data_IF_836356239938
#
_entry.id   IF_836356239938
#
_cell.length_a   1.000
_cell.length_b   1.000
_cell.length_c   1.000
_cell.angle_alpha   90.00
_cell.angle_beta   90.00
_cell.angle_gamma   90.00
#
_symmetry.space_group_name_H-M   'P 1'
#
loop_
_entity.id
_entity.type
_entity.pdbx_description
1 polymer ?
#
# COMPACT_ATOMS: atom_id res chain seq x y z
N UNK A 1 -7.78 7.44 -17.03
CA UNK A 1 -6.47 7.08 -16.32
C UNK A 1 -6.30 5.90 -15.93
N UNK A 2 -5.44 4.56 -15.59
CA UNK A 2 -4.93 3.47 -14.80
C UNK A 2 -4.88 3.84 -13.55
N UNK A 3 -4.67 3.13 -12.55
CA UNK A 3 -3.55 3.54 -11.28
C UNK A 3 -2.13 2.61 -11.63
N UNK A 4 -2.11 2.08 -12.40
CA UNK A 4 -0.70 1.54 -12.90
C UNK A 4 0.12 2.71 -13.92
N UNK A 5 -0.61 3.32 -14.37
CA UNK A 5 -0.11 4.08 -15.93
C UNK A 5 1.12 5.44 -14.76
N UNK A 6 2.33 4.75 -15.08
CA UNK A 6 3.78 5.08 -14.50
C UNK A 6 3.57 6.96 -14.29
N UNK A 7 3.45 7.21 -15.34
CA UNK A 7 2.76 8.99 -15.44
C UNK A 7 2.07 9.60 -14.59
N UNK A 8 0.76 8.76 -14.13
CA UNK A 8 -0.28 9.04 -13.44
C UNK A 8 0.83 8.89 -11.73
N UNK A 9 1.65 7.67 -11.45
CA UNK A 9 2.10 7.16 -10.61
C UNK A 9 3.44 8.21 -10.42
N UNK A 10 4.19 9.06 -11.41
CA UNK A 10 4.78 9.74 -11.58
C UNK A 10 4.38 10.84 -10.70
N UNK A 11 3.29 11.50 -11.21
CA UNK A 11 2.41 13.12 -10.83
C UNK A 11 2.36 12.59 -9.58
N UNK A 12 1.24 11.96 -8.87
CA UNK A 12 0.97 11.81 -7.85
C UNK A 12 1.87 11.35 -6.33
N UNK A 13 3.17 11.06 -7.12
CA UNK A 13 4.24 10.83 -5.80
C UNK A 13 5.02 11.91 -5.93
N UNK A 14 5.29 13.09 -6.77
CA UNK A 14 6.07 13.97 -7.06
C UNK A 14 6.39 15.09 -5.48
N UNK A 15 5.28 14.82 -4.59
CA UNK A 15 4.81 15.15 -3.66
C UNK A 15 4.25 14.33 -2.41
N UNK A 16 4.80 14.89 -1.34
CA UNK A 16 3.98 13.77 0.00
C UNK A 16 2.42 14.25 0.15
N UNK A 17 2.10 15.25 -0.62
CA UNK A 17 0.98 16.15 -0.23
C UNK A 17 -0.46 15.33 -0.48
N UNK A 18 -0.55 14.54 -1.33
CA UNK A 18 -1.66 13.50 -1.57
C UNK A 18 -1.94 12.58 -0.20
N UNK A 19 -0.85 12.25 -0.24
CA UNK A 19 -0.25 11.49 0.66
C UNK A 19 -0.98 11.51 2.15
N UNK A 20 -0.23 12.36 2.54
CA UNK A 20 -0.64 13.03 4.19
C UNK A 20 -1.94 13.37 4.02
N UNK A 21 -2.61 14.16 2.94
CA UNK A 21 -4.19 14.28 3.22
C UNK A 21 -4.65 13.56 3.50
N UNK A 22 -4.65 12.01 2.47
CA UNK A 22 -5.61 10.57 2.66
C UNK A 22 -4.96 10.41 4.52
N UNK A 23 -3.69 10.48 4.85
CA UNK A 23 -3.65 10.11 5.85
C UNK A 23 -4.15 10.49 7.21
N UNK A 24 -5.16 11.80 7.22
CA UNK A 24 -5.12 13.06 8.02
C UNK A 24 -6.65 12.12 8.39
N UNK A 25 -7.33 11.82 6.90
CA UNK A 25 -8.41 11.44 7.16
C UNK A 25 -8.77 10.06 8.09
N UNK A 26 -7.72 8.91 8.65
CA UNK A 26 -7.64 7.62 9.10
C UNK A 26 -7.56 7.96 10.37
N UNK A 27 -7.37 9.35 11.16
CA UNK A 27 -7.90 9.62 12.28
C UNK A 27 -9.54 9.72 12.74
N UNK A 28 -10.54 9.55 11.72
CA UNK A 28 -11.70 9.24 11.98
C UNK A 28 -12.00 7.60 11.42
N UNK A 29 -10.80 6.87 11.50
CA UNK A 29 -11.06 5.41 11.07
C UNK A 29 -11.44 4.73 12.36
N UNK A 30 -12.07 3.64 12.40
CA UNK A 30 -12.77 2.29 13.15
C UNK A 30 -12.17 1.30 12.47
N UNK A 31 -12.20 0.20 13.41
CA UNK A 31 -11.67 -1.20 12.74
C UNK A 31 -10.02 -1.51 12.94
N UNK A 32 -9.66 -2.64 12.15
CA UNK A 32 -8.08 -3.01 12.49
C UNK A 32 -7.11 -1.92 12.04
N UNK A 33 -6.27 -1.73 12.97
CA UNK A 33 -5.01 -0.19 12.06
C UNK A 33 -4.16 -1.68 10.92
N UNK A 34 -4.18 -1.05 9.76
CA UNK A 34 -3.40 -1.94 8.37
C UNK A 34 -2.38 -1.78 8.87
N UNK A 35 -1.54 -0.66 8.99
CA UNK A 35 -0.47 -0.45 9.38
C UNK A 35 0.08 -1.14 10.15
N UNK A 36 -0.63 -1.36 11.39
CA UNK A 36 -0.14 -2.29 12.35
C UNK A 36 0.09 -3.26 12.45
N UNK A 37 -1.30 -3.94 11.25
CA UNK A 37 -1.25 -5.36 10.65
C UNK A 37 -0.37 -6.05 10.15
N UNK A 38 0.46 -4.59 9.69
CA UNK A 38 1.56 -5.36 8.63
C UNK A 38 2.83 -4.98 9.11
N UNK A 39 2.85 -4.37 10.48
CA UNK A 39 4.08 -4.27 11.15
C UNK A 39 4.03 -5.66 11.69
N UNK A 40 3.10 -5.69 12.57
CA UNK A 40 3.05 -7.28 13.43
C UNK A 40 2.90 -8.00 12.58
N UNK A 41 2.76 -8.51 11.33
CA UNK A 41 2.99 -9.40 10.64
C UNK A 41 4.45 -9.45 9.84
N UNK A 42 5.13 -8.24 10.15
CA UNK A 42 6.71 -8.55 10.25
C UNK A 42 7.83 -8.95 11.26
N UNK A 43 7.20 -8.41 12.53
CA UNK A 43 7.29 -8.87 13.42
C UNK A 43 7.26 -10.35 14.17
N UNK A 44 6.12 -11.39 13.55
CA UNK A 44 5.97 -12.55 13.87
C UNK A 44 7.43 -13.21 13.51
N UNK A 45 7.72 -12.79 12.43
CA UNK A 45 9.04 -13.75 12.52
C UNK A 45 10.62 -13.16 12.87
N UNK A 46 10.78 -12.21 13.60
CA UNK A 46 11.68 -11.62 14.14
C UNK A 46 12.89 -11.27 12.96
N UNK A 47 12.38 -10.83 11.40
CA UNK A 47 13.44 -10.96 10.58
C UNK A 47 14.74 -10.12 10.97
N UNK A 48 15.93 -10.67 10.61
CA UNK A 48 17.28 -10.34 10.59
C UNK A 48 17.10 -8.91 9.35
N UNK A 49 16.75 -9.16 7.98
CA UNK A 49 16.92 -8.44 6.91
C UNK A 49 15.59 -8.38 5.95
N UNK A 50 15.11 -6.91 6.34
CA UNK A 50 13.65 -6.72 5.61
C UNK A 50 14.11 -5.90 4.38
N UNK A 51 13.31 -6.13 3.15
CA UNK A 51 13.06 -5.51 2.04
C UNK A 51 11.57 -4.51 2.02
N UNK A 52 11.54 -3.33 1.63
CA UNK A 52 10.35 -2.59 1.55
C UNK A 52 10.37 -2.19 0.55
N UNK A 53 9.57 -2.23 -0.40
CA UNK A 53 9.15 -1.98 -1.93
C UNK A 53 8.44 -0.85 -2.29
N UNK A 54 8.15 -0.03 -2.45
CA UNK A 54 7.55 1.24 -2.30
C UNK A 54 7.36 1.90 -0.81
N UNK A 55 8.10 2.10 -0.59
CA UNK A 55 8.31 2.36 0.82
C UNK A 55 8.05 3.92 0.94
N UNK A 56 7.67 4.93 0.04
CA UNK A 56 7.01 6.09 0.05
C UNK A 56 8.53 6.54 1.19
N UNK A 57 7.76 7.81 2.03
CA UNK A 57 8.64 8.42 2.64
C UNK A 57 10.24 7.36 4.37
N UNK A 58 9.25 6.30 3.65
CA UNK A 58 9.78 5.62 4.82
C UNK A 58 9.18 5.37 6.30
N UNK A 59 7.97 5.87 6.67
CA UNK A 59 7.87 5.71 8.17
C UNK A 59 7.62 4.14 8.33
N UNK A 60 7.36 3.07 7.86
CA UNK A 60 7.22 1.71 7.99
C UNK A 60 8.73 1.08 8.28
N UNK A 61 9.26 1.38 7.04
CA UNK A 61 10.71 0.93 6.81
C UNK A 61 11.54 1.57 8.52
N UNK A 62 11.50 2.57 8.59
CA UNK A 62 11.84 2.90 10.37
C UNK A 62 11.33 2.53 11.20
N UNK A 63 10.28 2.20 11.09
CA UNK A 63 9.65 1.63 12.81
C UNK A 63 9.92 0.14 12.55
N UNK A 64 10.04 -0.66 11.73
CA UNK A 64 10.70 -2.38 11.50
C UNK A 64 12.13 -2.18 11.97
N UNK A 65 13.16 -0.53 11.47
CA UNK A 65 14.27 -0.78 11.99
C UNK A 65 14.38 -0.45 13.28
N UNK A 66 13.64 0.37 13.83
CA UNK A 66 13.82 0.95 15.18
C UNK A 66 13.27 -0.03 16.22
N UNK A 67 12.25 -0.48 16.10
CA UNK A 67 11.37 -1.52 17.04
C UNK A 67 11.82 -2.97 17.17
N UNK A 68 12.12 -3.18 15.61
CA UNK A 68 12.47 -5.11 15.56
C UNK A 68 13.72 -4.77 15.63
N UNK A 69 14.46 -4.08 15.24
CA UNK A 69 16.14 -3.99 14.99
C UNK A 69 16.73 -4.66 13.94
N UNK A 70 15.82 -4.95 12.48
CA UNK A 70 16.11 -5.85 11.47
C UNK A 70 16.97 -4.57 10.59
N UNK A 71 17.83 -5.16 9.28
CA UNK A 71 18.47 -4.54 8.90
C UNK A 71 17.57 -4.01 7.88
N UNK A 72 17.00 -2.75 7.50
CA UNK A 72 15.96 -2.51 6.48
C UNK A 72 16.57 -1.73 5.41
N UNK A 73 16.24 -2.42 4.09
CA UNK A 73 16.15 -2.11 2.86
C UNK A 73 15.66 -1.69 2.00
N UNK A 74 15.13 -0.29 1.62
CA UNK A 74 13.96 0.35 1.31
C UNK A 74 14.41 0.68 -0.59
N UNK A 75 13.40 0.69 -1.39
CA UNK A 75 12.87 1.04 -2.29
C UNK A 75 11.74 1.50 -2.91
N UNK A 76 12.11 2.36 -3.63
CA UNK A 76 10.61 3.15 -4.19
C UNK A 76 11.46 4.35 -5.80
N UNK A 77 9.93 3.94 -6.49
CA UNK A 77 10.64 4.85 -7.61
C UNK A 77 10.26 5.84 -7.83
N UNK A 78 10.04 6.57 -6.83
CA UNK A 78 10.12 7.92 -6.48
C UNK A 78 11.66 8.52 -5.95
N UNK A 79 12.08 9.58 -6.84
CA UNK A 79 13.07 9.77 -5.88
C UNK A 79 12.94 11.07 -4.83
N UNK A 80 11.74 11.44 -4.90
CA UNK A 80 11.35 12.30 -3.52
C UNK A 80 10.95 11.46 -2.79
N UNK A 81 10.43 10.34 -2.70
CA UNK A 81 9.77 9.39 -1.57
C UNK A 81 11.08 9.02 -0.82
N UNK A 82 12.26 8.46 -2.11
CA UNK A 82 13.65 7.83 -1.84
C UNK A 82 14.73 8.98 -0.25
N UNK A 83 14.37 10.38 -0.91
CA UNK A 83 15.25 11.30 -0.38
C UNK A 83 14.26 11.61 1.44
N UNK A 84 12.78 11.39 1.35
CA UNK A 84 12.10 11.85 2.84
C UNK A 84 12.26 10.29 3.32
N UNK A 85 12.75 9.03 3.09
CA UNK A 85 13.13 7.75 3.96
C UNK A 85 14.51 7.86 4.14
N UNK A 86 15.31 8.14 3.33
CA UNK A 86 16.65 8.86 3.98
C UNK A 86 16.88 9.80 4.77
N UNK A 87 16.02 10.68 4.98
CA UNK A 87 15.92 11.70 5.87
C UNK A 87 15.41 11.17 7.26
N UNK A 88 15.13 10.00 7.45
CA UNK A 88 14.66 9.09 8.52
C UNK A 88 15.77 7.88 8.87
N UNK A 89 16.78 8.39 7.65
CA UNK A 89 18.07 7.00 8.35
C UNK A 89 17.75 5.71 7.80
N UNK A 90 16.66 5.65 6.83
CA UNK A 90 16.46 4.74 6.23
C UNK A 90 17.78 4.13 4.86
N UNK A 91 18.01 2.87 4.82
CA UNK A 91 18.93 2.62 3.52
C UNK A 91 17.70 2.65 2.31
N UNK A 92 17.25 3.97 1.73
CA UNK A 92 16.43 4.05 0.77
C UNK A 92 17.23 4.28 -0.58
N UNK A 93 16.68 3.54 -1.47
CA UNK A 93 16.99 3.60 -3.45
C UNK A 93 15.99 3.76 -4.31
N UNK A 94 16.41 4.49 -5.44
CA UNK A 94 15.04 4.43 -6.54
C UNK A 94 15.45 3.20 -7.16
N UNK A 95 14.19 2.51 -7.24
CA UNK A 95 14.15 1.33 -8.21
C UNK A 95 12.65 1.30 -8.61
N UNK A 96 13.11 -0.09 -8.99
CA UNK A 96 11.47 -0.56 -9.89
C UNK A 96 11.19 -2.31 -9.18
N UNK A 97 10.19 -2.44 -8.35
CA UNK A 97 9.62 -3.63 -8.07
C UNK A 97 10.11 -5.01 -9.07
N UNK A 98 9.31 -4.64 -10.20
CA UNK A 98 9.84 -5.29 -11.84
C UNK A 98 10.95 -5.60 -11.72
N UNK A 99 12.21 -5.58 -11.45
CA UNK A 99 13.39 -5.47 -11.50
C UNK A 99 14.18 -5.26 -10.27
N UNK A 100 14.50 -6.26 -9.48
CA UNK A 100 15.39 -5.70 -7.87
C UNK A 100 16.75 -6.16 -8.33
N UNK A 101 17.24 -5.40 -7.96
CA UNK A 101 18.86 -5.38 -8.10
C UNK A 101 20.10 -6.21 -7.06
N UNK A 102 19.02 -7.14 -6.38
CA UNK A 102 19.30 -7.75 -5.23
C UNK A 102 19.68 -9.03 -5.74
N UNK A 103 20.69 -9.82 -4.77
CA UNK A 103 20.69 -11.54 -5.20
C UNK A 103 19.31 -12.26 -4.95
N UNK A 104 19.47 -13.27 -5.58
CA UNK A 104 18.02 -14.53 -4.76
C UNK A 104 18.46 -14.29 -3.16
N UNK A 105 17.74 -14.59 -2.66
CA UNK A 105 17.46 -14.88 -1.43
C UNK A 105 18.30 -14.50 -0.27
N UNK A 106 18.21 -12.41 -0.60
CA UNK A 106 18.70 -11.41 0.18
C UNK A 106 17.95 -11.34 1.32
N UNK A 107 16.65 -11.57 0.98
CA UNK A 107 16.01 -11.62 2.71
C UNK A 107 14.88 -12.05 3.13
N UNK A 108 15.47 -12.05 4.61
CA UNK A 108 14.32 -13.20 5.45
C UNK A 108 12.19 -12.60 4.85
N UNK A 109 12.48 -11.07 5.19
CA UNK A 109 10.81 -10.72 4.80
C UNK A 109 10.84 -9.21 3.85
N UNK A 110 9.92 -9.01 2.86
CA UNK A 110 9.87 -8.27 1.98
C UNK A 110 8.21 -7.81 2.47
N UNK A 111 8.30 -6.59 2.13
CA UNK A 111 7.03 -5.69 2.64
C UNK A 111 6.86 -4.92 1.20
N UNK A 112 5.41 -5.19 0.96
CA UNK A 112 4.53 -4.29 -0.70
C UNK A 112 3.49 -3.73 -0.23
N UNK A 113 3.01 -2.65 0.61
CA UNK A 113 2.44 -1.85 1.10
C UNK A 113 1.77 -0.68 0.34
N UNK A 114 0.07 -0.77 0.27
CA UNK A 114 -0.54 0.19 -0.82
C UNK A 114 0.30 0.45 -2.36
N UNK A 115 1.12 -0.55 -2.18
CA UNK A 115 1.73 0.13 -3.90
C UNK A 115 1.78 -1.18 -4.90
N UNK A 116 1.39 -2.20 -4.78
CA UNK A 116 0.96 -3.12 -6.16
C UNK A 116 0.22 -3.12 -7.07
N UNK A 117 -1.19 -2.36 -6.86
CA UNK A 117 -2.06 -2.04 -7.53
C UNK A 117 -1.22 -0.71 -8.37
N UNK A 118 -0.06 0.17 -8.41
CA UNK A 118 0.28 0.78 -9.09
C UNK A 118 0.97 -0.09 -10.16
N UNK A 119 1.84 -0.82 -10.29
CA UNK A 119 2.81 -1.62 -10.77
C UNK A 119 2.46 -2.06 -11.81
N UNK A 120 2.52 -2.08 -13.63
CA UNK A 120 2.34 -2.62 -14.82
C UNK A 120 1.78 -4.11 -14.61
N UNK A 121 3.13 -4.29 -14.46
CA UNK A 121 3.63 -5.72 -14.42
C UNK A 121 3.34 -6.36 -13.45
N UNK A 122 2.57 -6.71 -12.62
CA UNK A 122 2.06 -7.65 -11.45
C UNK A 122 2.73 -8.51 -11.08
N UNK A 123 2.66 -9.82 -12.14
CA UNK A 123 3.41 -10.85 -12.08
C UNK A 123 4.88 -11.14 -12.21
N UNK A 124 5.45 -9.79 -13.12
CA UNK A 124 7.08 -9.89 -13.07
C UNK A 124 7.03 -9.34 -11.56
N UNK A 125 6.66 -8.23 -11.33
CA UNK A 125 7.02 -7.76 -9.62
C UNK A 125 6.93 -9.15 -8.26
N UNK A 126 6.06 -9.97 -8.59
CA UNK A 126 5.47 -10.98 -7.36
C UNK A 126 6.81 -11.99 -7.54
N UNK A 127 7.05 -12.15 -8.77
CA UNK A 127 8.11 -13.48 -9.27
C UNK A 127 9.88 -12.66 -8.12
N UNK A 128 9.78 -11.58 -8.81
CA UNK A 128 11.14 -10.71 -8.15
C UNK A 128 10.76 -10.65 -6.23
N UNK A 129 9.85 -10.26 -6.18
CA UNK A 129 9.59 -10.67 -4.89
C UNK A 129 9.58 -11.98 -3.76
N UNK A 130 9.51 -12.87 -4.62
CA UNK A 130 9.37 -14.55 -4.33
C UNK A 130 10.95 -14.71 -4.52
N UNK A 131 12.05 -14.34 -5.72
CA UNK A 131 13.58 -14.97 -5.98
C UNK A 131 14.23 -13.41 -4.66
N UNK A 132 13.67 -12.65 -4.19
CA UNK A 132 14.75 -12.11 -3.59
C UNK A 132 14.57 -12.73 -1.80
N UNK A 133 13.56 -13.33 -1.99
CA UNK A 133 13.55 -13.76 -0.37
C UNK A 133 14.09 -15.07 -0.31
N UNK A 134 14.39 -15.38 1.00
CA UNK A 134 15.33 -17.05 1.07
C UNK A 134 14.34 -17.99 1.38
N UNK A 135 14.63 -19.22 0.94
CA UNK A 135 13.19 -20.40 1.37
C UNK A 135 13.18 -20.07 2.69
N UNK A 136 11.61 -20.38 3.19
CA UNK A 136 10.66 -20.62 3.69
C UNK A 136 10.71 -18.76 4.22
N UNK A 137 10.81 -17.67 3.65
CA UNK A 137 10.93 -16.41 3.53
C UNK A 137 9.61 -15.58 3.64
N UNK A 138 9.29 -14.31 3.93
CA UNK A 138 7.71 -13.43 3.96
C UNK A 138 7.45 -12.64 3.15
N UNK A 139 6.46 -12.70 2.48
CA UNK A 139 6.10 -11.75 1.87
C UNK A 139 4.75 -10.85 3.27
N UNK A 140 4.74 -9.85 3.06
CA UNK A 140 3.58 -8.92 3.43
C UNK A 140 3.30 -8.13 2.74
N UNK A 141 2.11 -8.01 2.09
CA UNK A 141 1.62 -7.17 0.95
C UNK A 141 0.38 -6.32 1.65
N UNK A 142 0.08 -5.11 1.76
CA UNK A 142 -1.15 -4.73 1.92
C UNK A 142 -1.67 -3.97 0.48
N UNK A 143 -3.06 -4.32 0.61
CA UNK A 143 -4.55 -3.23 -0.22
C UNK A 143 -5.35 -2.70 -0.08
N UNK A 144 -5.93 -2.47 -0.53
CA UNK A 144 -7.87 -2.74 -0.33
C UNK A 144 -8.55 -3.59 -1.17
N UNK A 145 -9.86 -3.76 -0.77
CA UNK A 145 -10.56 -4.58 -0.75
C UNK A 145 -11.66 -3.63 -2.24
N UNK A 146 -12.55 -4.37 -2.85
CA UNK A 146 -13.64 -3.59 -3.73
C UNK A 146 -13.91 -2.75 -3.65
N UNK A 147 -14.73 -2.75 -2.19
CA UNK A 147 -15.84 -2.03 -1.88
C UNK A 147 -15.26 -0.87 -0.94
N UNK A 148 -13.69 -0.88 -0.16
CA UNK A 148 -13.19 0.09 0.04
C UNK A 148 -14.07 1.99 -0.30
N UNK A 149 -13.75 2.37 0.59
CA UNK A 149 -14.78 4.03 0.00
C UNK A 149 -15.99 3.66 -0.86
N UNK A 150 -16.81 2.81 -1.04
CA UNK A 150 -17.94 2.92 -1.89
C UNK A 150 -18.81 3.48 -1.52
N UNK A 151 -19.12 3.98 -0.30
CA UNK A 151 -20.44 5.22 -0.07
C UNK A 151 -19.71 6.75 -0.56
N UNK A 152 -18.51 7.01 -0.89
CA UNK A 152 -18.01 8.01 -1.03
C UNK A 152 -17.99 8.06 -2.74
N UNK A 153 -17.66 6.39 -3.30
CA UNK A 153 -17.55 6.73 -4.48
C UNK A 153 -18.96 6.84 -5.29
N UNK A 154 -20.02 6.25 -4.49
CA UNK A 154 -21.63 6.60 -4.67
C UNK A 154 -21.93 7.89 -5.19
N UNK A 155 -21.51 8.71 -4.46
CA UNK A 155 -21.76 9.92 -3.62
C UNK A 155 -20.81 10.69 -4.74
N UNK A 156 -19.74 10.75 -5.47
CA UNK A 156 -18.90 11.41 -6.39
C UNK A 156 -19.64 10.61 -7.88
N UNK A 157 -20.74 9.89 -7.58
CA UNK A 157 -20.77 9.22 -9.01
C UNK A 157 -20.13 8.71 -9.49
N UNK A 158 -19.02 7.76 -9.30
CA UNK A 158 -18.44 7.17 -10.07
C UNK A 158 -18.42 5.40 -9.76
N UNK A 159 -18.21 4.90 -10.56
CA UNK A 159 -18.16 3.13 -10.74
C UNK A 159 -17.66 2.99 -9.44
N UNK A 160 -18.25 1.51 -9.02
CA UNK A 160 -17.91 0.61 -7.94
C UNK A 160 -16.17 0.71 -8.15
N UNK A 161 -15.22 0.22 -7.12
CA UNK A 161 -13.84 -0.26 -7.86
C UNK A 161 -14.10 -1.43 -8.32
N UNK A 162 -14.07 -1.82 -9.74
CA UNK A 162 -13.56 -2.62 -10.32
C UNK A 162 -12.79 -3.79 -9.49
N UNK A 163 -13.09 -5.07 -9.77
CA UNK A 163 -11.97 -6.13 -9.41
C UNK A 163 -11.22 -6.76 -10.19
N UNK A 164 -10.90 -5.27 -11.39
CA UNK A 164 -9.79 -5.56 -12.38
C UNK A 164 -8.33 -4.10 -11.62
N UNK A 165 -8.22 -3.83 -10.58
CA UNK A 165 -7.11 -3.56 -10.01
C UNK A 165 -6.39 -4.87 -10.24
N UNK A 166 -4.98 -4.35 -10.76
CA UNK A 166 -3.22 -5.09 -11.22
C UNK A 166 -3.47 -6.07 -9.83
N UNK A 167 -3.73 -5.29 -8.31
CA UNK A 167 -3.33 -6.46 -7.19
C UNK A 167 -4.61 -5.56 -6.25
N UNK A 168 -5.23 -6.12 -5.69
CA UNK A 168 -6.78 -5.91 -4.97
C UNK A 168 -6.88 -7.02 -4.04
N UNK A 169 -7.66 -6.73 -3.02
CA UNK A 169 -8.74 -7.56 -2.02
C UNK A 169 -8.94 -8.80 -2.93
N UNK A 170 -9.26 -8.74 -4.05
CA UNK A 170 -10.10 -9.74 -4.63
C UNK A 170 -9.65 -10.76 -5.48
N UNK A 171 -8.17 -10.29 -6.18
CA UNK A 171 -7.42 -11.06 -6.75
C UNK A 171 -5.98 -11.31 -6.07
N UNK A 172 -6.13 -10.68 -5.18
CA UNK A 172 -4.05 -10.67 -4.45
C UNK A 172 -3.85 -12.08 -3.84
N UNK A 173 -4.76 -12.19 -3.28
CA UNK A 173 -4.26 -14.29 -3.06
C UNK A 173 -3.98 -14.88 -4.04
N UNK A 174 -4.93 -15.05 -5.25
CA UNK A 174 -4.92 -15.80 -6.39
C UNK A 174 -3.73 -15.90 -7.01
N UNK A 175 -3.14 -14.44 -7.38
CA UNK A 175 -1.93 -13.81 -8.06
C UNK A 175 -0.76 -14.58 -6.99
N UNK A 176 -0.77 -14.18 -5.60
CA UNK A 176 0.44 -14.42 -4.48
C UNK A 176 0.68 -16.21 -4.69
N UNK A 177 -0.81 -17.15 -4.42
CA UNK A 177 -0.17 -18.37 -4.70
C UNK A 177 0.05 -18.81 -6.31
N UNK A 178 0.52 -18.00 -6.84
CA UNK A 178 1.34 -18.36 -7.91
C UNK A 178 2.85 -18.19 -7.84
N UNK A 179 3.16 -17.83 -7.32
CA UNK A 179 4.79 -17.74 -6.57
C UNK A 179 4.95 -17.85 -5.68
N UNK A 180 4.07 -17.99 -4.69
CA UNK A 180 4.26 -18.24 -3.04
C UNK A 180 3.17 -19.62 -2.90
N UNK A 181 3.98 -20.77 -1.81
CA UNK A 181 3.66 -21.59 -1.51
C UNK A 181 2.68 -21.79 -0.16
N UNK A 182 2.57 -20.24 0.63
CA UNK A 182 1.20 -20.21 1.06
C UNK A 182 1.15 -18.79 1.30
N UNK A 183 -0.34 -18.41 1.34
CA UNK A 183 -0.78 -17.30 1.69
C UNK A 183 -2.16 -17.24 2.52
N UNK A 184 -1.75 -16.51 3.84
CA UNK A 184 -2.38 -15.92 4.76
C UNK A 184 -3.23 -15.00 4.60
N UNK A 185 -4.87 -14.21 4.55
CA UNK A 185 -5.24 -13.18 4.40
C UNK A 185 -5.85 -12.53 5.70
N UNK A 186 -5.51 -11.96 5.92
CA UNK A 186 -5.77 -10.81 7.31
C UNK A 186 -6.56 -9.16 6.81
N UNK A 187 -8.24 -9.94 7.70
CA UNK A 187 -9.10 -8.92 7.04
C UNK A 187 -9.03 -7.38 8.25
N UNK A 188 -8.70 -6.33 7.34
CA UNK A 188 -8.93 -4.74 7.96
C UNK A 188 -10.01 -4.18 8.29
N UNK A 189 -11.30 -4.72 7.64
CA UNK A 189 -12.56 -4.02 7.17
C UNK A 189 -12.56 -3.15 8.58
N UNK A 190 -13.27 -2.28 8.23
CA UNK A 190 -14.23 -1.16 9.25
C UNK A 190 -14.48 0.28 8.65
N UNK A 191 -14.13 1.11 9.26
CA UNK A 191 -14.95 2.91 8.66
C UNK A 191 -14.10 3.50 9.15
N UNK A 192 -14.23 4.72 7.50
CA UNK A 192 -13.72 6.70 8.08
C UNK A 192 -15.26 7.09 8.34
N UNK A 193 -15.30 7.45 9.60
CA UNK A 193 -16.36 8.47 9.62
C UNK A 193 -15.99 10.16 9.90
N UNK A 194 -16.40 10.50 8.58
CA UNK A 194 -16.02 11.83 8.54
C UNK A 194 -16.81 13.12 8.94
N UNK A 195 -16.41 13.86 10.07
CA UNK A 195 -17.25 14.36 10.80
C UNK A 195 -18.27 15.67 9.99
N UNK A 196 -17.74 16.24 8.56
CA UNK A 196 -18.49 17.38 7.87
C UNK A 196 -18.32 17.00 6.48
N UNK A 197 -18.38 17.62 5.34
CA UNK A 197 -18.32 17.62 3.98
C UNK A 197 -17.25 18.48 3.44
N UNK A 198 -16.41 19.44 4.40
CA UNK A 198 -15.08 19.95 4.41
C UNK A 198 -13.73 18.82 4.61
N UNK A 199 -14.26 18.16 5.49
CA UNK A 199 -13.31 16.68 5.86
C UNK A 199 -13.11 15.74 4.39
N UNK A 200 -14.58 15.84 4.16
CA UNK A 200 -14.87 14.71 2.60
C UNK A 200 -14.28 15.11 1.82
N UNK A 201 -14.16 16.50 1.62
CA UNK A 201 -13.81 17.45 0.73
C UNK A 201 -11.91 17.43 0.22
N UNK A 202 -11.64 17.66 1.51
CA UNK A 202 -9.93 17.97 1.99
C UNK A 202 -9.63 16.15 1.40
N UNK A 203 -10.42 15.50 1.70
CA UNK A 203 -10.11 13.46 1.17
C UNK A 203 -10.02 13.33 -0.05
N UNK A 204 -10.88 14.10 -0.73
CA UNK A 204 -11.16 14.04 -2.32
C UNK A 204 -10.43 14.71 -2.95
N UNK A 205 -9.57 15.93 -3.00
CA UNK A 205 -8.98 16.92 -3.14
C UNK A 205 -7.60 16.43 -3.05
N UNK A 206 -7.27 15.06 -1.93
CA UNK A 206 -5.96 14.87 -1.58
C UNK A 206 -5.64 13.46 -2.64
N UNK A 207 -6.73 12.54 -3.13
CA UNK A 207 -7.24 12.03 -3.75
C UNK A 207 -7.62 11.90 -5.42
N UNK A 208 -7.66 13.39 -5.56
CA UNK A 208 -8.10 13.33 -7.16
C UNK A 208 -7.37 12.81 -7.95
N UNK A 209 -5.89 12.48 -8.04
CA UNK A 209 -5.18 11.53 -9.28
C UNK A 209 -5.59 10.11 -9.38
N UNK A 210 -6.11 9.75 -8.00
CA UNK A 210 -6.30 8.55 -7.72
C UNK A 210 -7.78 8.22 -8.08
N UNK A 211 -8.50 8.90 -8.00
CA UNK A 211 -10.28 9.23 -8.70
C UNK A 211 -10.01 9.18 -10.02
N UNK A 212 -8.95 9.19 -10.86
CA UNK A 212 -9.30 9.89 -12.38
C UNK A 212 -10.44 10.87 -12.86
N UNK A 213 -10.85 11.49 -11.89
CA UNK A 213 -12.09 12.82 -11.74
C UNK A 213 -11.94 13.79 -11.44
N UNK A 214 -13.10 14.80 -11.78
CA UNK A 214 -12.99 15.91 -11.86
C UNK A 214 -14.26 16.27 -11.37
N UNK A 215 -15.03 15.33 -10.43
CA UNK A 215 -16.77 15.06 -9.62
C UNK A 215 -16.23 16.07 -8.78
N UNK A 216 -16.98 16.86 -8.45
CA UNK A 216 -17.91 18.13 -7.79
C UNK A 216 -18.39 16.89 -6.58
N UNK A 217 -18.34 17.32 -5.61
CA UNK A 217 -18.59 16.76 -4.25
C UNK A 217 -19.64 17.41 -4.07
N UNK A 218 -21.06 16.75 -4.51
CA UNK A 218 -22.44 17.22 -3.76
C UNK A 218 -22.53 17.79 -2.14
N UNK A 219 -23.66 18.65 -2.40
CA UNK A 219 -24.23 19.05 -0.90
C UNK A 219 -24.88 18.28 -0.34
N UNK A 220 -24.30 18.17 0.37
CA UNK A 220 -24.69 17.08 1.74
C UNK A 220 -24.80 18.04 3.55
N UNK A 221 -25.12 17.39 4.02
CA UNK A 221 -25.15 18.31 5.63
C UNK A 221 -24.99 16.97 6.87
N UNK A 222 -24.49 16.95 7.70
CA UNK A 222 -24.04 16.39 8.99
C UNK A 222 -22.51 15.06 8.49
N UNK A 223 -22.63 14.48 8.83
CA UNK A 223 -21.09 13.19 8.47
C UNK A 223 -21.63 11.81 7.60
N UNK A 224 -20.27 11.97 6.76
CA UNK A 224 -20.41 11.19 6.40
C UNK A 224 -19.61 9.66 6.73
N UNK A 225 -20.06 8.43 6.73
CA UNK A 225 -19.64 7.46 7.36
C UNK A 225 -19.40 6.43 5.67
N UNK A 226 -18.01 5.52 5.45
CA UNK A 226 -17.93 5.33 4.60
C UNK A 226 -17.39 3.74 4.67
N UNK A 227 -16.88 2.78 4.00
CA UNK A 227 -16.28 1.52 4.42
C UNK A 227 -14.80 1.58 4.55
N UNK A 228 -14.36 1.29 4.83
CA UNK A 228 -12.97 1.36 5.10
C UNK A 228 -12.48 -0.24 5.22
N UNK A 229 -11.98 -0.55 4.16
CA UNK A 229 -11.45 -2.36 3.97
C UNK A 229 -9.77 -2.59 3.53
N UNK A 230 -9.25 -2.20 4.16
CA UNK A 230 -7.88 -2.78 3.42
C UNK A 230 -7.83 -4.21 4.49
N UNK A 231 -6.62 -4.88 3.14
CA UNK A 231 -6.58 -6.29 3.28
C UNK A 231 -5.05 -6.40 3.63
N UNK A 232 -4.56 -7.59 4.20
CA UNK A 232 -3.06 -7.69 4.28
C UNK A 232 -2.90 -9.05 4.51
N UNK A 233 -2.19 -9.53 3.14
CA UNK A 233 -1.65 -10.66 2.61
C UNK A 233 -0.41 -10.93 3.16
N UNK A 234 0.40 -12.47 3.89
CA UNK A 234 0.90 -13.05 4.10
C UNK A 234 1.32 -14.45 3.04
N UNK A 235 2.18 -13.80 2.81
CA UNK A 235 2.65 -15.17 1.78
C UNK A 235 4.02 -15.69 2.25
N UNK A 236 4.29 -16.71 1.95
CA UNK A 236 5.40 -17.86 2.08
C UNK A 236 5.69 -18.18 0.98
N UNK A 237 6.95 -18.38 0.53
CA UNK A 237 8.22 -18.75 -0.04
C UNK A 237 8.39 -20.34 0.27
N UNK A 238 8.29 -21.45 -0.85
CA UNK A 238 8.92 -22.57 -0.11
C UNK A 238 10.20 -23.11 0.37
#
# INVERSE_FOLDING_TARGET
>A
MTLNDPQVVRVEYATERGLEGRRAAYRYATGPDAPQMAFEAVAEVSPLRVLEVGCGPGKLSARIRDEIGAEVVAVDSSPRMVDLARARGVDARVGDVQELEFRAGSFDCAVAAWMLYHVPDVERALAELARVLVPGGRLVAVTNAPDHLRELRELLGLPPRRAAYPFSGANGEELLLRHFARVETRDGAGTIRFPSRDEVMGYVESSRTLFDSEAELPAFAGELVVTRHPVVFVAHTA
#
